data_IF_465281266056
#
_entry.id   IF_465281266056
#
_cell.length_a   1.000
_cell.length_b   1.000
_cell.length_c   1.000
_cell.angle_alpha   90.00
_cell.angle_beta   90.00
_cell.angle_gamma   90.00
#
_symmetry.space_group_name_H-M   'P 1'
#
loop_
_entity.id
_entity.type
_entity.pdbx_description
1 polymer ?
#
# COMPACT_ATOMS: atom_id res chain seq x y z
N UNK A 1 -15.97 0.83 -28.44
CA UNK A 1 -15.00 0.07 -28.45
C UNK A 1 -13.62 0.75 -29.28
N UNK A 2 -13.96 1.47 -30.48
CA UNK A 2 -13.24 1.76 -31.33
C UNK A 2 -11.84 3.03 -30.94
N UNK A 3 -11.65 3.53 -29.97
CA UNK A 3 -10.81 3.96 -29.67
C UNK A 3 -9.95 3.51 -28.38
N UNK A 4 -9.81 2.41 -27.82
CA UNK A 4 -8.76 1.65 -26.82
C UNK A 4 -7.50 1.37 -27.65
N UNK A 5 -6.56 1.80 -27.09
CA UNK A 5 -4.94 1.52 -27.74
C UNK A 5 -5.49 -0.46 -27.98
N UNK A 6 -4.56 -0.87 -28.96
CA UNK A 6 -4.85 -2.33 -29.36
C UNK A 6 -3.57 -3.08 -28.13
N UNK A 7 -3.20 -2.79 -27.28
CA UNK A 7 -2.42 -3.21 -25.98
C UNK A 7 -3.29 -3.14 -25.25
N UNK A 8 -4.30 -2.43 -24.63
CA UNK A 8 -5.22 -2.60 -23.74
C UNK A 8 -6.23 -3.91 -24.09
N UNK A 9 -6.62 -3.60 -25.39
CA UNK A 9 -7.66 -4.43 -25.82
C UNK A 9 -7.02 -5.92 -25.99
N UNK A 10 -5.47 -5.91 -26.33
CA UNK A 10 -4.91 -7.32 -25.96
C UNK A 10 -4.66 -7.90 -24.60
N UNK A 11 -4.21 -7.14 -23.56
CA UNK A 11 -4.31 -7.20 -22.05
C UNK A 11 -6.37 -7.43 -21.72
N UNK A 12 -7.42 -7.08 -22.16
CA UNK A 12 -8.58 -7.48 -21.83
C UNK A 12 -8.64 -8.76 -22.44
N UNK A 13 -8.23 -9.27 -24.05
CA UNK A 13 -8.24 -10.60 -24.57
C UNK A 13 -7.72 -11.35 -23.41
N UNK A 14 -6.78 -11.50 -22.78
CA UNK A 14 -5.50 -12.38 -22.54
C UNK A 14 -6.42 -12.75 -21.10
N UNK A 15 -6.31 -11.91 -20.20
CA UNK A 15 -7.08 -11.48 -19.01
C UNK A 15 -8.50 -12.31 -19.13
N UNK A 16 -8.96 -12.43 -20.26
CA UNK A 16 -10.54 -13.40 -20.23
C UNK A 16 -10.15 -14.86 -20.54
N UNK A 17 -9.02 -14.79 -21.64
CA UNK A 17 -8.44 -16.18 -21.99
C UNK A 17 -8.00 -16.98 -20.76
N UNK A 18 -7.63 -16.41 -19.66
CA UNK A 18 -7.15 -16.95 -18.34
C UNK A 18 -6.96 -18.47 -18.27
N UNK A 19 -6.52 -19.48 -18.27
CA UNK A 19 -7.53 -20.96 -17.88
C UNK A 19 -7.59 -20.97 -16.22
N UNK A 20 -8.82 -21.38 -15.67
CA UNK A 20 -9.04 -21.32 -14.09
C UNK A 20 -7.56 -21.93 -13.61
N UNK A 21 -7.10 -23.24 -13.91
CA UNK A 21 -6.01 -23.09 -13.18
C UNK A 21 -4.32 -22.15 -12.86
N UNK A 22 -4.06 -21.57 -14.03
CA UNK A 22 -3.59 -20.36 -14.22
C UNK A 22 -4.28 -19.18 -13.16
N UNK A 23 -5.02 -18.97 -12.93
CA UNK A 23 -5.73 -17.63 -12.31
C UNK A 23 -5.79 -18.16 -10.89
N UNK A 24 -5.95 -19.65 -10.45
CA UNK A 24 -5.69 -19.99 -9.00
C UNK A 24 -4.29 -20.07 -8.74
N UNK A 25 -3.58 -20.62 -9.39
CA UNK A 25 -1.81 -20.68 -9.12
C UNK A 25 -1.39 -19.18 -9.29
N UNK A 26 -1.88 -17.93 -9.79
CA UNK A 26 -1.16 -16.45 -9.59
C UNK A 26 -2.26 -16.29 -8.79
N UNK A 27 -3.51 -16.52 -8.33
CA UNK A 27 -4.25 -15.70 -6.86
C UNK A 27 -3.09 -16.43 -5.74
N UNK A 28 -3.08 -18.34 -5.71
CA UNK A 28 -2.23 -18.03 -4.53
C UNK A 28 -0.86 -17.76 -4.64
N UNK A 29 -0.22 -17.45 -5.56
CA UNK A 29 1.37 -16.83 -5.58
C UNK A 29 1.06 -15.18 -4.87
N UNK A 30 0.10 -14.08 -5.63
CA UNK A 30 -0.13 -13.01 -4.90
C UNK A 30 -0.31 -13.14 -3.41
N UNK A 31 -1.30 -14.25 -3.11
CA UNK A 31 -1.91 -14.23 -1.65
C UNK A 31 -0.48 -14.30 -0.72
N UNK A 32 0.10 -15.41 -1.15
CA UNK A 32 1.13 -16.12 -0.47
C UNK A 32 2.36 -14.84 0.15
N UNK A 33 2.98 -14.47 -1.32
CA UNK A 33 3.86 -13.49 -1.45
C UNK A 33 3.31 -11.76 -0.51
N UNK A 34 1.84 -11.95 0.27
CA UNK A 34 1.48 -10.68 0.92
C UNK A 34 1.28 -11.39 2.09
N UNK A 35 1.27 -12.51 2.66
CA UNK A 35 1.27 -12.98 4.11
C UNK A 35 -0.23 -13.08 4.72
N UNK A 36 -0.84 -13.09 3.57
CA UNK A 36 -2.09 -12.76 3.56
C UNK A 36 -3.11 -14.24 4.15
N UNK A 37 -3.92 -14.19 5.41
CA UNK A 37 -4.75 -15.38 5.84
C UNK A 37 -4.98 -15.92 4.92
N UNK A 38 -4.94 -17.76 4.60
CA UNK A 38 -5.24 -18.49 3.64
C UNK A 38 -6.70 -18.89 3.52
N UNK A 39 -7.24 -18.34 4.48
CA UNK A 39 -8.96 -18.43 4.64
C UNK A 39 -9.60 -17.73 3.44
N UNK A 40 -8.60 -16.61 3.29
CA UNK A 40 -9.38 -15.54 2.23
C UNK A 40 -8.95 -15.52 0.79
N UNK A 41 -8.62 -16.49 0.65
CA UNK A 41 -7.80 -16.46 -0.64
C UNK A 41 -8.98 -16.81 -1.55
N UNK A 42 -10.18 -16.95 -1.35
CA UNK A 42 -10.87 -16.72 -2.04
C UNK A 42 -11.06 -15.62 -2.96
N UNK A 43 -10.91 -14.23 -2.02
CA UNK A 43 -11.29 -12.82 -2.12
C UNK A 43 -10.46 -12.64 -3.66
N UNK A 44 -9.12 -13.36 -3.53
CA UNK A 44 -8.25 -13.12 -5.18
C UNK A 44 -9.29 -13.30 -5.91
N UNK A 45 -10.18 -14.48 -5.88
CA UNK A 45 -10.67 -15.00 -7.28
C UNK A 45 -11.96 -14.61 -7.08
N UNK A 46 -12.36 -13.38 -6.51
CA UNK A 46 -13.42 -12.45 -6.79
C UNK A 46 -14.83 -12.90 -5.59
N UNK A 47 -14.28 -14.43 -5.04
CA UNK A 47 -15.06 -14.28 -4.14
C UNK A 47 -15.49 -13.89 -3.00
N UNK A 48 -16.40 -13.18 -2.33
CA UNK A 48 -16.28 -12.61 -1.29
C UNK A 48 -16.70 -13.49 -0.18
N UNK A 49 -16.10 -13.17 1.15
CA UNK A 49 -16.16 -13.56 2.29
C UNK A 49 -17.13 -13.12 3.33
N UNK A 50 -17.45 -12.19 3.21
CA UNK A 50 -18.90 -11.53 3.59
C UNK A 50 -20.41 -10.95 2.82
N UNK A 51 -21.48 -11.05 3.35
CA UNK A 51 -22.42 -10.76 2.62
C UNK A 51 -22.78 -9.24 2.31
N UNK A 52 -23.32 -9.16 0.95
CA UNK A 52 -23.36 -7.75 0.79
C UNK A 52 -24.48 -7.40 1.25
N UNK A 53 -24.23 -5.72 2.47
CA UNK A 53 -25.26 -5.23 2.79
C UNK A 53 -26.24 -5.00 1.97
N UNK A 54 -27.63 -4.72 2.11
CA UNK A 54 -28.76 -4.19 1.58
C UNK A 54 -28.52 -2.54 1.28
N UNK A 55 -29.01 -1.92 0.69
CA UNK A 55 -28.30 -0.29 0.25
C UNK A 55 -27.53 0.00 -0.94
N UNK A 56 -27.22 1.24 -0.98
CA UNK A 56 -26.31 2.00 -1.96
C UNK A 56 -25.22 1.49 -1.54
N UNK A 57 -24.28 0.77 -1.62
CA UNK A 57 -22.84 0.43 -1.00
C UNK A 57 -22.09 1.27 -1.84
N UNK A 58 -20.80 1.93 -1.45
CA UNK A 58 -19.64 2.94 -2.02
C UNK A 58 -18.69 1.77 -1.71
N UNK A 59 -17.97 1.69 -2.81
CA UNK A 59 -16.77 0.89 -2.50
C UNK A 59 -15.79 1.83 -3.48
N UNK A 60 -14.74 1.67 -2.36
CA UNK A 60 -13.71 2.34 -1.92
C UNK A 60 -12.35 1.00 -2.50
N UNK A 61 -11.15 1.38 -3.40
CA UNK A 61 -10.37 0.96 -3.79
C UNK A 61 -9.31 1.42 -3.51
N UNK A 62 -8.31 1.11 -2.11
CA UNK A 62 -7.37 1.79 -1.75
C UNK A 62 -6.56 0.49 -1.36
N UNK A 63 -5.58 0.41 -2.04
CA UNK A 63 -4.93 -0.93 -2.38
C UNK A 63 -3.49 -1.09 -1.11
N UNK A 64 -2.87 0.08 -0.47
CA UNK A 64 -1.82 0.32 0.56
C UNK A 64 -2.55 1.26 2.13
N UNK A 65 -1.45 1.04 2.87
CA UNK A 65 -1.88 1.27 4.33
C UNK A 65 -1.93 2.98 4.42
N UNK A 66 -1.71 3.95 2.84
CA UNK A 66 -1.44 4.96 3.21
C UNK A 66 -2.87 5.69 2.60
N UNK A 67 -3.19 4.66 1.78
CA UNK A 67 -4.69 5.21 1.15
C UNK A 67 -6.09 5.12 1.83
N UNK A 68 -5.27 3.64 2.56
CA UNK A 68 -6.84 3.54 3.76
C UNK A 68 -6.78 4.43 4.57
N UNK A 69 -5.20 4.98 5.16
CA UNK A 69 -5.47 5.90 5.90
C UNK A 69 -5.95 7.42 5.37
N UNK A 70 -5.80 7.81 4.34
CA UNK A 70 -6.53 8.93 3.41
C UNK A 70 -8.27 9.07 3.66
N UNK A 71 -8.93 7.49 3.04
CA UNK A 71 -10.12 7.53 2.71
C UNK A 71 -11.03 7.45 4.38
N UNK A 72 -10.19 7.05 5.65
CA UNK A 72 -10.76 6.89 6.99
C UNK A 72 -12.17 7.78 6.68
N UNK A 73 -11.56 9.28 6.86
CA UNK A 73 -12.68 10.07 7.78
C UNK A 73 -13.91 10.13 6.29
N UNK A 74 -13.88 10.21 5.07
CA UNK A 74 -14.93 9.88 4.01
C UNK A 74 -15.66 8.59 4.02
N UNK A 75 -14.48 7.45 4.64
CA UNK A 75 -15.47 6.35 4.94
C UNK A 75 -16.41 6.48 6.01
N UNK A 76 -16.07 6.85 7.26
CA UNK A 76 -16.87 7.14 8.24
C UNK A 76 -18.33 8.35 7.95
N UNK A 77 -17.84 9.19 6.81
CA UNK A 77 -19.06 10.43 6.59
C UNK A 77 -20.04 9.25 5.62
N UNK A 78 -19.46 8.71 4.60
CA UNK A 78 -20.41 7.85 3.88
C UNK A 78 -21.47 7.10 4.86
N UNK A 79 -20.92 6.10 5.80
CA UNK A 79 -21.11 5.38 7.10
C UNK A 79 -22.28 6.07 7.43
N UNK A 80 -22.41 7.30 8.23
CA UNK A 80 -23.30 8.10 9.06
C UNK A 80 -24.00 8.79 8.37
N UNK A 81 -23.50 8.41 6.84
CA UNK A 81 -24.73 9.18 6.06
C UNK A 81 -25.72 8.45 4.99
N UNK A 82 -25.65 6.57 5.84
CA UNK A 82 -26.45 5.90 5.48
C UNK A 82 -25.36 4.80 4.76
N UNK A 83 -24.69 5.28 4.10
CA UNK A 83 -24.13 4.07 3.19
C UNK A 83 -23.21 3.28 3.46
N UNK A 84 -23.80 2.13 3.31
CA UNK A 84 -22.17 0.71 3.63
C UNK A 84 -21.64 1.22 2.77
N UNK A 85 -20.14 1.03 3.53
CA UNK A 85 -18.99 1.29 2.59
C UNK A 85 -17.90 0.10 2.66
N UNK A 86 -17.73 -0.43 1.28
CA UNK A 86 -16.85 -1.54 1.31
C UNK A 86 -15.30 -0.97 0.86
N UNK A 87 -14.36 -1.56 1.71
CA UNK A 87 -12.88 -0.97 1.69
C UNK A 87 -12.13 -2.17 0.32
N UNK A 88 -11.31 -2.21 -0.37
CA UNK A 88 -10.71 -3.32 -0.75
C UNK A 88 -9.45 -2.81 -0.84
N UNK A 89 -8.20 -3.98 -0.85
CA UNK A 89 -6.71 -3.77 -0.40
C UNK A 89 -6.13 -4.74 -1.09
N UNK A 90 -4.97 -4.59 -1.54
CA UNK A 90 -3.69 -5.30 -2.25
C UNK A 90 -2.87 -6.01 -0.90
N UNK A 91 -2.91 -5.12 -0.03
CA UNK A 91 -1.91 -5.46 0.88
C UNK A 91 -2.66 -5.79 2.51
N UNK A 92 -1.38 -6.82 3.39
CA UNK A 92 -2.08 -7.50 4.23
C UNK A 92 -1.95 -6.39 5.74
N UNK A 93 -1.21 -5.09 5.50
CA UNK A 93 -1.18 -3.92 6.62
C UNK A 93 -2.36 -3.08 6.02
N UNK A 94 -2.99 -3.15 4.62
CA UNK A 94 -3.50 -2.08 4.40
C UNK A 94 -5.10 -2.91 5.19
N UNK A 95 -4.99 -4.00 4.95
CA UNK A 95 -6.31 -4.63 5.48
C UNK A 95 -6.41 -4.72 6.82
N UNK A 96 -5.31 -4.66 7.39
CA UNK A 96 -5.47 -4.82 9.02
C UNK A 96 -5.41 -2.93 9.34
N UNK A 97 -5.31 -2.26 8.55
CA UNK A 97 -5.82 -0.53 8.42
C UNK A 97 -7.34 -0.80 8.35
N UNK A 98 -7.67 -1.01 7.00
CA UNK A 98 -9.47 -1.03 6.93
C UNK A 98 -10.11 -1.64 7.60
N UNK A 99 -9.94 -2.91 8.14
CA UNK A 99 -10.58 -3.46 9.46
C UNK A 99 -10.48 -2.48 11.05
N UNK A 100 -10.05 -1.34 10.67
CA UNK A 100 -9.79 -0.84 12.45
C UNK A 100 -10.75 0.45 12.13
N UNK A 101 -10.92 0.65 10.59
CA UNK A 101 -12.36 1.72 10.35
C UNK A 101 -13.55 1.03 11.05
N UNK A 102 -14.14 1.58 11.77
CA UNK A 102 -15.89 0.52 12.63
C UNK A 102 -16.84 1.08 11.40
N UNK A 103 -17.29 -0.15 11.58
CA UNK A 103 -18.91 -0.34 10.53
C UNK A 103 -18.01 -0.54 9.11
N UNK A 104 -17.09 -0.43 8.69
CA UNK A 104 -16.67 -0.75 7.20
C UNK A 104 -16.03 -1.87 7.25
N UNK A 105 -16.53 -2.68 5.50
CA UNK A 105 -16.43 -4.20 4.81
C UNK A 105 -15.01 -3.94 4.63
N UNK A 106 -14.43 -5.35 5.22
CA UNK A 106 -13.09 -5.50 3.84
C UNK A 106 -12.82 -6.73 3.31
N UNK A 107 -12.12 -6.65 2.31
CA UNK A 107 -12.11 -7.61 1.17
C UNK A 107 -10.28 -7.41 0.39
N UNK A 108 -9.68 -8.37 0.21
CA UNK A 108 -9.18 -7.91 -0.53
C UNK A 108 -9.39 -8.07 -2.26
N UNK A 109 -8.48 -7.15 -3.35
CA UNK A 109 -9.29 -6.61 -4.35
C UNK A 109 -9.08 -8.06 -5.30
N UNK A 110 -9.91 -8.35 -5.87
CA UNK A 110 -9.78 -9.57 -7.02
C UNK A 110 -8.40 -9.33 -7.98
N UNK A 111 -7.88 -9.86 -8.65
CA UNK A 111 -7.24 -10.45 -9.06
C UNK A 111 -8.11 -9.52 -10.91
N UNK A 112 -6.97 -9.00 -11.49
CA UNK A 112 -7.38 -8.23 -13.33
C UNK A 112 -7.52 -9.29 -14.01
N UNK A 113 -8.32 -10.22 -13.53
CA UNK A 113 -8.84 -11.49 -14.56
C UNK A 113 -10.26 -10.78 -14.99
N UNK A 114 -10.71 -11.46 -15.97
CA UNK A 114 -12.51 -11.41 -15.91
C UNK A 114 -13.07 -11.71 -14.99
N UNK A 115 -12.87 -13.41 -15.09
CA UNK A 115 -14.16 -13.88 -13.68
C UNK A 115 -13.30 -13.39 -12.54
N UNK A 116 -12.63 -13.37 -12.00
CA UNK A 116 -12.06 -12.39 -10.68
C UNK A 116 -13.24 -11.26 -10.61
N UNK A 117 -12.98 -10.29 -11.35
CA UNK A 117 -13.10 -9.34 -11.31
C UNK A 117 -14.92 -9.02 -11.53
N UNK A 118 -15.65 -9.72 -12.51
CA UNK A 118 -17.07 -10.14 -12.50
C UNK A 118 -17.83 -10.52 -11.50
N UNK A 119 -17.04 -12.30 -10.66
CA UNK A 119 -17.57 -12.36 -9.57
C UNK A 119 -17.72 -11.59 -8.72
N UNK A 120 -16.33 -10.59 -8.06
CA UNK A 120 -16.74 -9.45 -7.24
C UNK A 120 -17.27 -8.26 -7.74
N UNK A 121 -17.79 -7.86 -8.83
CA UNK A 121 -18.93 -6.74 -9.35
C UNK A 121 -20.07 -7.70 -9.02
N UNK A 122 -20.41 -8.83 -9.68
CA UNK A 122 -21.67 -9.91 -9.52
C UNK A 122 -22.01 -9.79 -7.72
N UNK A 123 -21.21 -10.14 -6.65
CA UNK A 123 -21.47 -10.14 -5.18
C UNK A 123 -21.89 -8.63 -4.74
N UNK A 124 -20.80 -7.73 -5.11
CA UNK A 124 -21.06 -6.66 -4.13
C UNK A 124 -21.66 -5.13 -5.12
N UNK A 125 -21.83 -5.73 -6.32
CA UNK A 125 -22.97 -4.60 -7.17
C UNK A 125 -22.68 -2.67 -6.76
N UNK A 126 -21.84 -2.03 -6.40
CA UNK A 126 -21.59 -0.94 -5.79
C UNK A 126 -22.30 -0.17 -6.85
N UNK A 127 -22.77 1.08 -5.82
CA UNK A 127 -23.54 1.96 -6.53
C UNK A 127 -22.71 2.97 -6.87
N UNK A 128 -21.06 3.10 -6.28
CA UNK A 128 -20.26 3.89 -6.86
C UNK A 128 -19.16 3.34 -6.44
N UNK A 129 -17.98 3.80 -7.33
CA UNK A 129 -16.74 3.40 -6.92
C UNK A 129 -15.70 4.14 -7.32
N UNK A 130 -15.25 4.12 -5.96
CA UNK A 130 -14.16 5.41 -5.54
C UNK A 130 -12.25 4.38 -5.84
N UNK A 131 -11.75 4.97 -6.58
CA UNK A 131 -10.19 4.25 -6.92
C UNK A 131 -9.67 5.71 -5.89
N UNK A 132 -8.23 5.08 -5.29
CA UNK A 132 -7.35 6.63 -4.88
C UNK A 132 -5.81 6.27 -5.18
N UNK A 133 -5.43 7.53 -5.69
CA UNK A 133 -3.90 8.07 -6.42
C UNK A 133 -3.56 7.25 -7.45
N UNK A 134 -3.60 5.92 -7.86
CA UNK A 134 -2.81 5.25 -8.88
C UNK A 134 -2.81 4.05 -9.24
N UNK A 135 -4.07 3.32 -8.34
CA UNK A 135 -4.30 1.66 -9.09
C UNK A 135 -5.17 1.54 -9.65
N UNK A 136 -4.96 1.81 -11.06
CA UNK A 136 -5.56 1.50 -12.30
C UNK A 136 -5.53 0.49 -13.39
N UNK A 137 -6.23 -0.49 -12.52
CA UNK A 137 -6.15 -1.96 -13.16
C UNK A 137 -7.33 -2.01 -14.36
N UNK A 138 -6.87 -2.16 -15.31
CA UNK A 138 -7.16 -2.36 -16.64
C UNK A 138 -8.50 -2.89 -16.76
N UNK A 139 -8.71 -4.50 -16.28
CA UNK A 139 -9.78 -4.86 -16.48
C UNK A 139 -10.65 -4.81 -15.27
N UNK A 140 -10.71 -4.63 -13.80
CA UNK A 140 -11.20 -3.82 -13.01
C UNK A 140 -12.44 -2.48 -13.47
N UNK A 141 -11.72 -1.57 -13.94
CA UNK A 141 -11.67 -0.55 -14.58
C UNK A 141 -12.82 -0.84 -15.65
N UNK A 142 -12.57 -1.71 -16.44
CA UNK A 142 -12.93 -2.09 -17.81
C UNK A 142 -14.24 -2.91 -17.37
N UNK A 143 -14.82 -3.43 -16.30
CA UNK A 143 -16.11 -4.09 -15.81
C UNK A 143 -16.63 -3.96 -14.92
N UNK A 144 -16.05 -2.62 -14.28
CA UNK A 144 -16.75 -1.82 -13.60
C UNK A 144 -17.62 -0.54 -14.48
N UNK A 145 -17.03 -0.16 -15.32
CA UNK A 145 -17.78 0.88 -16.57
C UNK A 145 -19.10 -0.23 -17.10
N UNK A 146 -18.31 -1.37 -17.68
CA UNK A 146 -19.55 -2.50 -18.20
C UNK A 146 -20.11 -2.16 -17.55
N UNK A 147 -20.75 -1.81 -16.04
CA UNK A 147 -22.00 -2.09 -15.32
C UNK A 147 -22.27 -0.77 -15.57
N UNK A 148 -22.22 0.24 -15.51
CA UNK A 148 -22.60 1.91 -15.54
C UNK A 148 -22.33 2.38 -14.47
N UNK A 149 -21.40 1.55 -13.64
CA UNK A 149 -21.11 2.28 -12.10
C UNK A 149 -20.60 3.34 -12.02
N UNK A 150 -20.84 4.20 -11.29
CA UNK A 150 -20.33 5.79 -11.35
C UNK A 150 -18.50 5.41 -11.20
N UNK A 151 -17.56 6.10 -11.20
CA UNK A 151 -16.36 5.88 -10.87
C UNK A 151 -15.94 7.27 -10.92
N UNK A 152 -15.11 7.27 -9.31
CA UNK A 152 -14.40 8.31 -8.88
C UNK A 152 -12.40 7.71 -8.72
N UNK A 153 -11.79 9.16 -9.21
CA UNK A 153 -10.34 8.75 -9.34
C UNK A 153 -10.23 10.19 -7.76
N UNK A 154 -9.71 9.36 -6.66
CA UNK A 154 -9.44 9.98 -5.62
C UNK A 154 -7.67 10.43 -5.34
N UNK A 155 -7.54 11.68 -5.18
CA UNK A 155 -6.04 11.94 -4.64
C UNK A 155 -5.04 11.84 -5.65
N UNK A 156 -5.48 12.00 -6.90
CA UNK A 156 -4.48 11.29 -8.31
C UNK A 156 -3.12 12.43 -7.82
N UNK A 157 -2.46 11.06 -8.21
CA UNK A 157 -0.75 11.78 -7.78
C UNK A 157 0.12 11.64 -9.23
N UNK A 158 1.34 12.80 -9.62
CA UNK A 158 2.05 12.34 -10.54
C UNK A 158 2.50 10.86 -10.65
N UNK A 159 2.11 10.56 -11.93
CA UNK A 159 2.58 9.14 -12.45
C UNK A 159 3.90 8.97 -13.36
N UNK A 160 4.80 8.34 -13.58
CA UNK A 160 5.58 7.29 -15.07
C UNK A 160 4.77 6.88 -15.78
N UNK A 161 3.93 6.29 -15.65
CA UNK A 161 3.30 5.47 -16.54
C UNK A 161 2.03 6.34 -17.44
N UNK A 162 1.45 7.52 -16.81
CA UNK A 162 1.17 8.20 -17.74
C UNK A 162 1.71 9.12 -18.61
N UNK A 163 3.04 9.29 -18.07
CA UNK A 163 4.62 9.31 -19.12
C UNK A 163 4.79 8.32 -20.19
N UNK A 164 5.03 7.53 -19.94
CA UNK A 164 5.41 6.33 -20.75
C UNK A 164 4.75 5.47 -21.33
N UNK A 165 3.14 5.38 -21.10
CA UNK A 165 1.76 4.59 -21.46
C UNK A 165 0.57 5.64 -22.03
N UNK A 166 0.93 7.40 -22.33
CA UNK A 166 -0.05 8.60 -22.33
C UNK A 166 -1.39 7.58 -22.96
N UNK A 167 -2.12 7.31 -24.34
CA UNK A 167 -3.10 6.52 -24.57
C UNK A 167 -3.46 5.62 -24.06
N UNK A 168 -2.52 4.83 -23.40
CA UNK A 168 -3.23 3.77 -22.17
C UNK A 168 -4.18 4.06 -20.88
N UNK A 169 -2.99 5.63 -20.35
CA UNK A 169 -3.37 6.37 -19.50
C UNK A 169 -4.65 7.05 -19.59
N UNK A 170 -4.84 7.71 -20.69
CA UNK A 170 -6.16 8.36 -21.56
C UNK A 170 -7.43 7.77 -21.44
N UNK A 171 -7.20 6.76 -21.97
CA UNK A 171 -8.54 5.66 -22.15
C UNK A 171 -9.16 4.51 -20.56
N UNK A 172 -7.44 4.70 -19.28
CA UNK A 172 -8.34 4.66 -18.26
C UNK A 172 -8.99 5.38 -17.88
N UNK A 173 -8.37 6.41 -17.89
CA UNK A 173 -9.30 7.78 -17.04
C UNK A 173 -10.14 8.23 -17.54
N UNK A 174 -10.11 8.08 -18.82
CA UNK A 174 -11.93 8.80 -19.39
C UNK A 174 -12.70 7.75 -18.96
N UNK A 175 -13.03 7.24 -18.36
CA UNK A 175 -13.21 6.10 -17.74
C UNK A 175 -13.80 5.94 -16.13
N UNK A 176 -13.39 7.58 -15.88
CA UNK A 176 -13.78 8.24 -14.46
C UNK A 176 -14.98 9.22 -14.59
N UNK A 177 -16.20 9.21 -14.19
CA UNK A 177 -17.13 10.25 -13.91
C UNK A 177 -16.27 12.15 -13.18
N UNK A 178 -15.66 11.60 -12.31
CA UNK A 178 -14.84 12.82 -11.37
C UNK A 178 -13.60 12.16 -11.44
N UNK A 179 -12.30 13.26 -11.47
CA UNK A 179 -10.81 12.64 -10.94
C UNK A 179 -10.55 14.12 -9.66
N UNK A 180 -9.99 13.41 -8.64
CA UNK A 180 -9.82 14.85 -7.95
C UNK A 180 -8.21 14.47 -8.00
N UNK A 181 -7.40 15.75 -7.77
CA UNK A 181 -5.77 15.63 -7.90
C UNK A 181 -5.21 16.18 -6.93
N UNK A 182 -3.75 16.37 -6.40
CA UNK A 182 -3.30 16.19 -5.14
C UNK A 182 -2.47 18.38 -5.59
N UNK A 183 -2.62 18.52 -6.68
CA UNK A 183 -2.46 19.72 -7.17
C UNK A 183 -2.68 19.98 -8.72
N UNK A 184 -2.37 21.31 -8.95
CA UNK A 184 -2.78 21.50 -10.56
C UNK A 184 -2.19 21.15 -11.26
N UNK A 185 -1.00 21.31 -10.77
CA UNK A 185 0.38 20.33 -12.14
C UNK A 185 -0.05 18.96 -12.52
N UNK A 186 -0.61 18.16 -11.57
CA UNK A 186 -1.12 17.04 -11.97
C UNK A 186 -2.96 16.84 -13.01
N UNK A 187 -3.39 18.18 -12.22
CA UNK A 187 -5.11 18.21 -13.40
C UNK A 187 -4.21 18.76 -14.61
N UNK A 188 -3.32 19.36 -14.95
CA UNK A 188 -3.00 20.34 -15.92
C UNK A 188 -2.55 19.07 -17.15
N UNK A 189 -1.52 18.01 -16.30
CA UNK A 189 -1.12 16.64 -17.03
C UNK A 189 -2.42 15.66 -17.00
N UNK A 190 -3.35 15.48 -16.39
CA UNK A 190 -4.34 15.05 -16.91
C UNK A 190 -5.22 15.46 -18.01
N UNK A 191 -5.42 16.51 -17.87
CA UNK A 191 -6.40 17.23 -18.79
C UNK A 191 -5.35 17.11 -20.22
N UNK A 192 -4.27 16.84 -19.97
CA UNK A 192 -3.73 17.15 -21.48
C UNK A 192 -3.41 15.60 -22.36
N UNK A 193 -3.68 14.66 -21.06
CA UNK A 193 -3.94 13.43 -21.89
C UNK A 193 -5.51 13.40 -22.35
N UNK A 194 -5.90 14.30 -22.53
CA UNK A 194 -7.80 14.48 -23.29
C UNK A 194 -8.67 13.91 -22.39
N UNK A 195 -8.76 14.12 -20.97
CA UNK A 195 -9.43 13.50 -19.99
C UNK A 195 -9.91 15.21 -19.43
N UNK A 196 -11.46 15.20 -20.17
CA UNK A 196 -12.43 16.76 -20.12
C UNK A 196 -11.81 17.41 -18.27
N UNK A 197 -11.71 18.82 -18.94
CA UNK A 197 -11.43 19.71 -17.69
C UNK A 197 -11.98 19.63 -16.26
N UNK A 198 -13.66 19.55 -16.97
CA UNK A 198 -15.25 19.75 -16.08
C UNK A 198 -14.98 18.32 -14.96
N UNK A 199 -14.30 17.51 -15.48
CA UNK A 199 -14.09 16.27 -14.79
C UNK A 199 -13.07 16.25 -13.81
N UNK A 200 -11.98 16.96 -14.11
CA UNK A 200 -10.93 16.83 -13.22
C UNK A 200 -10.71 18.08 -12.32
N UNK A 201 -10.95 17.38 -10.88
CA UNK A 201 -10.54 18.77 -9.88
C UNK A 201 -9.22 18.73 -8.99
N UNK A 202 -9.11 19.67 -8.65
CA UNK A 202 -7.59 19.76 -7.61
C UNK A 202 -7.82 20.53 -6.34
N UNK A 203 -8.28 19.77 -5.70
CA UNK A 203 -9.05 20.64 -3.87
C UNK A 203 -8.06 20.40 -3.48
N UNK A 204 -6.87 19.73 -3.47
CA UNK A 204 -5.41 19.38 -2.76
C UNK A 204 -5.41 17.82 -1.92
N UNK A 205 -4.22 18.11 -1.04
CA UNK A 205 -3.98 17.04 -1.14
C UNK A 205 -4.62 16.37 0.16
N UNK A 206 -5.89 14.99 -0.33
CA UNK A 206 -6.20 14.04 0.76
C UNK A 206 -5.56 13.64 1.94
N UNK A 207 -4.15 13.73 1.65
CA UNK A 207 -3.08 13.05 2.72
C UNK A 207 -3.06 14.30 3.80
N UNK A 208 -2.99 15.81 3.41
CA UNK A 208 -2.84 16.71 4.54
C UNK A 208 -3.89 17.02 5.40
N UNK A 209 -5.19 16.84 4.84
CA UNK A 209 -6.66 17.02 5.04
C UNK A 209 -7.20 16.09 6.48
N UNK A 210 -5.98 14.70 6.38
CA UNK A 210 -6.54 13.64 7.18
C UNK A 210 -6.06 13.97 8.62
N UNK A 211 -6.73 13.89 9.40
CA UNK A 211 -6.42 14.06 10.89
C UNK A 211 -5.42 13.42 11.52
N UNK A 212 -4.72 14.41 12.52
CA UNK A 212 -3.49 13.78 12.83
C UNK A 212 -3.98 12.22 13.76
N UNK A 213 -3.20 11.42 13.67
CA UNK A 213 -3.13 10.08 14.38
C UNK A 213 -3.00 10.55 15.85
N UNK A 214 -3.98 9.30 16.31
CA UNK A 214 -4.16 9.50 18.24
C UNK A 214 -2.64 9.35 18.45
N UNK A 215 -2.02 10.31 18.90
CA UNK A 215 -0.89 10.20 19.98
C UNK A 215 -0.54 9.62 21.06
N UNK A 216 0.21 8.91 21.78
CA UNK A 216 0.31 8.47 22.74
C UNK A 216 1.09 9.74 23.45
N UNK A 217 0.26 10.62 24.57
CA UNK A 217 0.75 12.16 24.85
C UNK A 217 1.67 12.45 25.39
N UNK A 218 1.82 11.11 26.30
CA UNK A 218 3.31 11.29 27.29
C UNK A 218 4.45 10.82 26.07
N UNK A 219 4.26 9.83 25.01
CA UNK A 219 5.30 9.20 24.20
C UNK A 219 5.73 10.74 23.48
N UNK A 220 4.74 11.43 23.19
CA UNK A 220 4.78 12.67 22.15
C UNK A 220 5.51 14.02 23.24
N UNK A 221 5.15 14.05 24.16
CA UNK A 221 6.23 14.86 25.30
C UNK A 221 7.22 14.70 25.66
N UNK A 222 7.59 13.38 25.67
CA UNK A 222 8.98 12.75 25.71
C UNK A 222 9.97 13.11 24.21
N UNK A 223 9.36 13.03 22.95
CA UNK A 223 9.93 13.34 21.77
C UNK A 223 10.38 14.68 21.90
N UNK A 224 9.11 15.26 22.10
CA UNK A 224 9.64 16.82 22.22
C UNK A 224 10.30 17.61 23.16
N UNK A 225 10.34 16.91 23.99
CA UNK A 225 11.29 17.60 25.01
C UNK A 225 13.09 16.67 24.78
N UNK A 226 12.84 15.74 24.25
CA UNK A 226 14.05 14.97 23.87
C UNK A 226 14.98 16.01 22.27
N UNK A 227 13.61 16.88 21.76
CA UNK A 227 14.53 17.11 20.76
C UNK A 227 14.48 18.40 20.76
N UNK A 228 14.16 19.27 22.03
CA UNK A 228 14.93 20.57 22.45
C UNK A 228 14.47 22.08 21.60
N UNK A 229 13.53 22.66 20.79
CA UNK A 229 12.94 23.26 19.93
C UNK A 229 13.41 23.80 18.95
N UNK A 230 14.44 23.00 18.32
CA UNK A 230 15.13 22.99 17.01
C UNK A 230 14.21 22.20 16.09
N UNK A 231 13.86 22.94 15.24
CA UNK A 231 13.11 22.00 13.55
C UNK A 231 13.80 20.47 13.77
N UNK A 232 12.57 19.56 13.90
CA UNK A 232 12.72 18.41 13.62
C UNK A 232 13.02 17.74 12.47
N UNK A 233 12.90 18.24 11.32
CA UNK A 233 13.73 17.54 10.48
C UNK A 233 15.05 17.76 9.76
N UNK A 234 15.98 18.50 10.92
CA UNK A 234 17.23 18.42 10.84
C UNK A 234 18.39 17.42 11.87
N UNK A 235 17.15 16.74 12.70
CA UNK A 235 17.89 16.10 13.48
C UNK A 235 18.03 14.24 13.60
N UNK A 236 19.40 13.72 14.13
CA UNK A 236 19.77 12.20 13.66
C UNK A 236 18.72 11.66 14.73
N UNK A 237 17.96 11.13 14.47
CA UNK A 237 17.05 10.26 15.87
C UNK A 237 17.99 9.52 16.15
N UNK A 238 18.84 9.64 17.68
CA UNK A 238 19.76 8.47 17.98
C UNK A 238 19.22 7.95 19.32
N UNK A 239 18.59 6.81 19.01
CA UNK A 239 17.84 6.23 19.96
C UNK A 239 18.58 5.71 21.37
N UNK A 240 19.83 6.04 21.77
CA UNK A 240 20.46 5.16 23.15
C UNK A 240 20.98 6.49 23.83
N UNK A 241 19.88 7.74 23.73
CA UNK A 241 20.39 8.65 25.42
C UNK A 241 19.43 8.71 26.36
N UNK A 242 18.62 7.53 26.10
CA UNK A 242 17.56 7.28 27.62
C UNK A 242 18.62 6.43 28.75
N UNK A 243 19.59 6.55 29.55
CA UNK A 243 19.82 5.87 30.36
C UNK A 243 21.40 6.39 30.93
N UNK A 244 20.95 7.69 32.10
CA UNK A 244 21.76 8.27 32.97
C UNK A 244 21.38 10.12 33.54
N UNK A 245 20.37 9.56 34.17
CA UNK A 245 19.69 10.39 35.16
C UNK A 245 19.05 10.37 36.17
N UNK A 246 18.89 9.68 37.00
CA UNK A 246 18.35 8.99 37.75
C UNK A 246 18.53 7.69 38.38
N UNK A 247 19.98 8.12 39.27
CA UNK A 247 19.95 7.49 40.82
C UNK A 247 21.36 7.88 41.28
N UNK A 248 21.69 8.64 42.37
CA UNK A 248 22.33 8.38 43.83
C UNK A 248 22.54 9.59 44.52
N UNK A 249 21.61 10.13 45.23
CA UNK A 249 21.75 10.42 46.65
C UNK A 249 22.06 9.46 47.33
N UNK A 250 23.09 9.63 48.58
CA UNK A 250 23.60 9.52 49.76
C UNK A 250 23.84 7.86 49.94
N UNK A 251 24.70 7.44 50.20
CA UNK A 251 25.43 7.03 51.26
C UNK A 251 26.48 6.23 51.48
N UNK A 252 27.39 6.53 52.05
CA UNK A 252 28.81 5.25 52.72
C UNK A 252 29.80 5.14 51.81
N UNK A 253 30.80 5.47 52.46
CA UNK A 253 32.27 5.52 51.94
C UNK A 253 32.77 3.87 51.38
N UNK A 254 33.91 3.71 50.76
CA UNK A 254 35.17 2.90 50.97
C UNK A 254 36.07 2.98 49.83
N UNK A 255 37.29 3.15 50.21
CA UNK A 255 38.59 3.77 50.00
C UNK A 255 38.65 2.62 48.36
N UNK A 256 39.03 3.49 46.92
CA UNK A 256 39.30 2.99 46.22
C UNK A 256 40.66 1.88 46.31
N UNK A 257 40.87 1.08 45.57
CA UNK A 257 42.17 -0.26 45.01
C UNK A 257 43.08 0.91 43.28
N UNK A 258 43.71 1.76 43.52
CA UNK A 258 44.66 2.21 42.47
C UNK A 258 45.24 0.43 41.49
N UNK A 259 44.90 0.83 40.03
CA UNK A 259 45.05 -0.28 39.29
C UNK A 259 46.69 0.60 38.43
N UNK A 260 47.31 -0.31 37.74
CA UNK A 260 48.82 0.29 37.59
C UNK A 260 48.94 0.44 35.91
N UNK A 261 49.66 1.42 35.87
CA UNK A 261 49.83 2.11 34.57
C UNK A 261 50.25 0.99 33.47
N UNK A 262 49.34 1.86 32.37
CA UNK A 262 49.90 0.61 31.10
C UNK A 262 50.98 1.10 30.44
N UNK A 263 52.12 0.18 29.70
CA UNK A 263 53.16 0.28 28.98
C UNK A 263 53.34 1.11 27.78
N UNK A 264 53.85 1.83 27.22
CA UNK A 264 53.52 2.45 25.65
C UNK A 264 54.31 1.47 24.71
N UNK A 265 55.02 0.52 24.88
CA UNK A 265 55.83 -0.60 23.50
C UNK A 265 54.75 -1.58 23.29
N UNK A 266 53.29 -1.65 23.20
CA UNK A 266 52.56 -2.69 22.68
C UNK A 266 52.21 -2.41 21.36
N UNK A 267 53.12 -2.85 20.08
CA UNK A 267 52.74 -2.43 18.30
C UNK A 267 50.99 -2.77 18.12
N UNK A 268 50.34 -2.56 17.12
CA UNK A 268 49.05 -2.17 16.86
C UNK A 268 48.72 -3.47 15.99
N UNK A 269 47.43 -4.10 16.06
CA UNK A 269 47.29 -5.30 15.37
C UNK A 269 46.81 -4.98 14.01
N UNK A 270 47.18 -5.37 13.17
CA UNK A 270 47.16 -5.30 11.76
C UNK A 270 45.53 -5.66 10.99
N UNK A 271 44.71 -4.92 10.12
CA UNK A 271 43.44 -5.48 9.01
C UNK A 271 44.38 -6.54 8.38
N UNK A 272 43.44 -7.68 7.87
CA UNK A 272 42.55 -7.88 6.98
C UNK A 272 42.75 -9.50 6.70
N UNK A 273 41.31 -9.83 5.91
CA UNK A 273 40.91 -10.22 4.70
C UNK A 273 41.65 -11.63 4.66
N UNK A 274 40.66 -12.67 4.27
CA UNK A 274 40.38 -13.40 3.17
C UNK A 274 40.84 -14.51 2.50
N UNK A 275 39.85 -15.68 2.22
CA UNK A 275 40.26 -17.09 1.67
C UNK A 275 40.70 -18.05 2.65
N UNK A 276 39.55 -19.29 2.24
CA UNK A 276 39.08 -19.72 1.58
C UNK A 276 39.72 -21.32 0.54
N UNK A 277 39.54 -22.03 1.07
CA UNK A 277 39.99 -23.52 0.98
C UNK A 277 39.52 -24.47 1.92
N UNK A 278 38.83 -25.75 1.43
CA UNK A 278 38.55 -26.79 0.39
C UNK A 278 38.69 -27.99 0.86
N UNK A 279 37.39 -28.63 0.83
CA UNK A 279 37.05 -29.65 1.75
C UNK A 279 37.08 -30.57 0.53
N UNK A 280 37.38 -31.99 0.93
CA UNK A 280 38.00 -33.01 0.27
C UNK A 280 36.42 -33.85 0.28
N UNK A 281 36.36 -35.04 -0.62
CA UNK A 281 35.61 -35.95 -0.35
C UNK A 281 34.43 -35.95 -1.92
N UNK A 282 34.29 -37.12 -2.75
CA UNK A 282 35.08 -38.37 -3.48
C UNK A 282 33.55 -38.95 -4.18
N UNK A 283 34.52 -40.12 -4.58
CA UNK A 283 33.68 -40.78 -5.49
C UNK A 283 33.66 -40.56 -6.58
N UNK A 284 33.58 -41.22 -7.87
CA UNK A 284 33.01 -41.29 -9.14
C UNK A 284 32.97 -43.15 -8.94
N UNK A 285 32.26 -43.24 -9.38
CA UNK A 285 31.88 -45.09 -9.58
C UNK A 285 31.35 -45.01 -10.96
N UNK A 286 32.46 -46.05 -12.04
CA UNK A 286 32.39 -46.85 -12.85
C UNK A 286 30.84 -46.48 -13.98
N UNK A 287 31.02 -46.38 -15.35
CA UNK A 287 30.48 -46.80 -16.05
C UNK A 287 30.41 -47.94 -16.86
N UNK A 288 29.50 -48.69 -16.88
CA UNK A 288 29.65 -50.19 -17.87
C UNK A 288 28.48 -50.45 -18.43
N UNK A 289 29.37 -49.96 -20.11
CA UNK A 289 28.64 -50.51 -21.50
C UNK A 289 27.16 -50.48 -21.81
#
# INVERSE_FOLDING_TARGET
MSGAPWLLRLWLGGSRALPRLAEFTLARRVHRGQSSDPARLGERLGRATLPRPEGSLVWINAASVGEVASMADLARDLMAAGHPVLITTTTTTGGARARRIDGALHQYQPLDTARATRRFLDHWRPALACFVEGDLWPRLLHETAARSVPMALLNARPSRSRMRAPRISAALLSRFDLVTTQSEAVRAEITHLGVDPARVLAPGDLKAAAAPPSADTDRLADLRSAFGGAPLWARRFDPCRRRRRGDRGTSGGAQAPSRPAHDPRAPPPRSRRGGGAGARGGGAGGAAR
#
